data_IF_365980290273
#
_entry.id   IF_365980290273
#
_cell.length_a   1.000
_cell.length_b   1.000
_cell.length_c   1.000
_cell.angle_alpha   90.00
_cell.angle_beta   90.00
_cell.angle_gamma   90.00
#
_symmetry.space_group_name_H-M   'P 1'
#
loop_
_entity.id
_entity.type
_entity.pdbx_description
1 polymer ?
#
# COMPACT_ATOMS: atom_id res chain seq x y z
N UNK A 1 5.54 -7.63 18.96
CA UNK A 1 4.33 -7.79 19.91
C UNK A 1 3.69 -9.29 19.57
N UNK A 2 3.65 -9.79 20.93
CA UNK A 2 3.01 -11.19 20.83
C UNK A 2 1.71 -10.59 21.56
N UNK A 3 0.65 -11.11 20.81
CA UNK A 3 -1.02 -10.88 21.64
C UNK A 3 -1.24 -12.64 21.79
N UNK A 4 -1.49 -12.71 23.08
CA UNK A 4 -1.78 -14.09 23.95
C UNK A 4 -2.53 -13.50 24.27
N UNK A 5 -3.86 -14.43 24.38
CA UNK A 5 -4.80 -14.46 25.34
C UNK A 5 -5.23 -13.44 26.29
N UNK A 6 -5.04 -11.80 26.10
CA UNK A 6 -5.65 -10.57 26.83
C UNK A 6 -4.33 -10.09 27.52
N UNK A 7 -3.12 -10.75 27.17
CA UNK A 7 -1.74 -9.66 28.09
C UNK A 7 -1.04 -9.78 26.49
N UNK A 8 -0.76 -7.73 26.45
CA UNK A 8 -0.02 -7.68 25.51
C UNK A 8 1.33 -6.91 25.85
N UNK A 9 2.19 -7.86 25.73
CA UNK A 9 3.34 -7.20 26.29
C UNK A 9 3.68 -6.27 24.77
N UNK A 10 3.87 -4.47 24.88
CA UNK A 10 4.65 -3.87 23.94
C UNK A 10 5.99 -3.57 24.14
N UNK A 11 6.28 -3.67 25.07
CA UNK A 11 7.93 -3.76 25.88
C UNK A 11 8.98 -4.11 25.06
N UNK A 12 9.21 -3.21 23.99
CA UNK A 12 10.57 -3.57 23.21
C UNK A 12 11.97 -3.66 24.37
N UNK A 13 12.25 -4.92 24.39
CA UNK A 13 13.63 -4.91 25.43
C UNK A 13 14.39 -5.12 25.02
N UNK A 14 15.33 -4.50 24.37
CA UNK A 14 16.71 -4.99 23.47
C UNK A 14 17.25 -6.11 24.08
N UNK A 15 17.59 -6.42 25.28
CA UNK A 15 18.20 -7.44 25.53
C UNK A 15 17.79 -8.80 25.29
N UNK A 16 16.26 -8.93 25.35
CA UNK A 16 15.79 -10.21 24.51
C UNK A 16 15.47 -9.83 22.83
N UNK A 17 15.51 -8.85 22.50
CA UNK A 17 15.59 -9.08 20.91
C UNK A 17 16.94 -9.27 20.52
N UNK A 18 17.09 -10.13 20.20
CA UNK A 18 18.42 -10.57 19.92
C UNK A 18 19.39 -10.21 18.88
N UNK A 19 18.13 -10.56 17.57
CA UNK A 19 18.46 -9.88 16.54
C UNK A 19 17.96 -8.27 15.84
N UNK A 20 17.25 -7.91 17.16
CA UNK A 20 16.60 -6.48 16.94
C UNK A 20 15.44 -6.66 16.01
N UNK A 21 15.09 -7.75 15.54
CA UNK A 21 14.16 -8.07 14.25
C UNK A 21 12.41 -8.02 15.36
N UNK A 22 11.50 -7.91 14.25
CA UNK A 22 10.17 -8.01 14.98
C UNK A 22 9.15 -8.95 14.08
N UNK A 23 8.61 -9.78 14.13
CA UNK A 23 7.81 -9.94 13.10
C UNK A 23 6.42 -10.15 13.49
N UNK A 24 5.39 -9.41 12.85
CA UNK A 24 3.99 -9.01 12.78
C UNK A 24 3.55 -9.48 11.53
N UNK A 25 2.20 -10.64 11.84
CA UNK A 25 1.82 -10.95 10.58
C UNK A 25 0.31 -10.94 10.77
N UNK A 26 -0.56 -10.29 9.23
CA UNK A 26 -2.04 -9.99 9.35
C UNK A 26 -2.53 -10.89 7.99
N UNK A 27 -3.63 -10.47 7.83
CA UNK A 27 -4.12 -11.79 6.90
C UNK A 27 -3.42 -11.81 5.09
N UNK A 28 -3.14 -10.47 4.95
CA UNK A 28 -2.13 -11.06 3.76
C UNK A 28 -0.73 -10.34 3.48
N UNK A 29 -0.36 -9.80 4.64
CA UNK A 29 1.21 -9.25 4.63
C UNK A 29 1.96 -10.07 6.12
N UNK A 30 3.42 -10.11 5.62
CA UNK A 30 3.94 -9.99 7.24
C UNK A 30 5.01 -8.91 7.08
N UNK A 31 5.56 -8.47 7.99
CA UNK A 31 6.40 -7.56 8.78
C UNK A 31 7.66 -8.41 8.94
N UNK A 32 9.00 -8.60 8.66
CA UNK A 32 10.09 -8.78 9.53
C UNK A 32 10.64 -7.74 9.38
N UNK A 33 10.55 -6.95 10.45
CA UNK A 33 10.99 -5.52 10.54
C UNK A 33 11.84 -5.02 11.58
N UNK A 34 12.74 -3.97 12.11
CA UNK A 34 13.44 -3.35 13.29
C UNK A 34 12.54 -3.01 14.68
N UNK A 35 11.75 -3.93 15.42
CA UNK A 35 11.37 -3.37 16.58
C UNK A 35 11.51 -1.86 17.07
N UNK A 36 12.73 -2.01 17.04
CA UNK A 36 13.53 -0.46 18.17
C UNK A 36 12.64 0.80 16.46
N UNK A 37 12.89 0.31 15.29
CA UNK A 37 12.43 1.46 14.25
C UNK A 37 10.82 1.74 14.66
N UNK A 38 10.32 0.69 14.63
CA UNK A 38 8.74 0.37 14.58
C UNK A 38 8.41 1.12 15.86
N UNK A 39 8.99 0.97 17.24
CA UNK A 39 9.00 1.45 18.44
C UNK A 39 8.80 3.03 18.02
N UNK A 40 10.13 3.96 17.31
CA UNK A 40 10.41 5.30 17.53
C UNK A 40 9.35 5.85 16.43
N UNK A 41 8.78 5.33 15.39
CA UNK A 41 7.41 5.85 15.05
C UNK A 41 6.48 6.27 15.48
N UNK A 42 6.28 5.50 16.97
CA UNK A 42 4.66 5.33 17.59
C UNK A 42 5.20 6.86 18.40
N UNK A 43 3.65 7.29 18.34
CA UNK A 43 3.87 8.40 18.56
C UNK A 43 2.49 8.81 19.91
N UNK A 44 2.01 7.56 20.65
CA UNK A 44 1.12 7.63 21.46
C UNK A 44 1.66 7.51 22.82
N UNK A 45 1.37 8.13 24.24
CA UNK A 45 1.79 8.11 25.55
C UNK A 45 1.63 7.22 26.10
N UNK A 46 0.58 6.43 25.98
CA UNK A 46 0.45 4.84 26.96
C UNK A 46 0.86 3.67 25.99
N UNK A 47 1.36 2.32 26.18
CA UNK A 47 1.66 1.30 25.63
C UNK A 47 0.30 1.27 24.27
N UNK A 48 -1.08 0.93 24.76
CA UNK A 48 -1.99 1.28 24.43
C UNK A 48 -2.43 1.82 22.85
N UNK A 49 -2.32 3.00 23.56
CA UNK A 49 -1.82 3.90 22.49
C UNK A 49 -1.21 3.95 21.36
N UNK A 50 -0.33 3.59 21.34
CA UNK A 50 1.01 2.69 20.85
C UNK A 50 1.09 1.29 19.68
N UNK A 51 -0.02 0.30 20.34
CA UNK A 51 -0.35 -0.77 20.22
C UNK A 51 -1.71 -0.75 19.19
N UNK A 52 -2.54 0.27 19.20
CA UNK A 52 -3.72 0.59 18.36
C UNK A 52 -3.10 1.68 16.97
N UNK A 53 -2.31 2.41 17.42
CA UNK A 53 -1.52 2.95 16.55
C UNK A 53 -0.65 2.32 15.54
N UNK A 54 -0.07 1.05 16.09
CA UNK A 54 0.50 0.32 14.94
C UNK A 54 -0.47 -0.34 14.78
N UNK A 55 -1.18 -1.14 15.25
CA UNK A 55 -2.32 -2.25 14.70
C UNK A 55 -3.01 -1.36 13.63
N UNK A 56 -3.69 -0.04 13.51
CA UNK A 56 -4.21 0.55 12.86
C UNK A 56 -3.79 1.04 11.56
N UNK A 57 -2.23 1.33 11.53
CA UNK A 57 -1.23 1.66 10.55
C UNK A 57 -1.18 0.55 9.37
N UNK A 58 -0.51 -0.75 9.97
CA UNK A 58 -0.93 -2.11 9.42
C UNK A 58 -1.88 -2.41 9.27
N UNK A 59 -3.20 -2.48 9.53
CA UNK A 59 -4.34 -3.20 8.87
C UNK A 59 -4.78 -1.93 7.90
N UNK A 60 -4.27 -1.12 7.74
CA UNK A 60 -4.40 0.47 6.62
C UNK A 60 -3.93 -0.53 5.36
N UNK A 61 -2.40 -1.05 5.69
CA UNK A 61 -1.55 -1.70 4.67
C UNK A 61 -2.35 -3.19 4.30
N UNK A 62 -3.03 -3.49 5.16
CA UNK A 62 -3.62 -4.69 4.64
C UNK A 62 -4.49 -4.89 4.04
N UNK A 63 -5.41 -3.39 4.37
CA UNK A 63 -6.54 -3.52 3.43
C UNK A 63 -6.15 -3.16 2.02
N UNK A 64 -5.28 -2.27 2.08
CA UNK A 64 -4.51 -1.99 0.93
C UNK A 64 -4.17 -3.43 -0.24
N UNK A 65 -3.75 -4.38 0.10
CA UNK A 65 -3.72 -5.48 -0.45
C UNK A 65 -5.00 -5.88 -0.86
N UNK A 66 -5.96 -6.05 -0.08
CA UNK A 66 -7.43 -6.81 -0.44
C UNK A 66 -7.89 -5.67 -1.56
N UNK A 67 -8.05 -4.82 -1.47
CA UNK A 67 -7.82 -3.70 -2.32
C UNK A 67 -8.08 -4.20 -3.70
N UNK A 68 -6.25 -4.39 -3.71
CA UNK A 68 -5.31 -4.49 -4.99
C UNK A 68 -5.89 -5.93 -5.83
N UNK A 69 -6.28 -7.20 -4.57
CA UNK A 69 -6.63 -8.02 -4.82
C UNK A 69 -8.01 -8.22 -6.05
N UNK A 70 -9.07 -7.61 -5.02
CA UNK A 70 -10.18 -7.05 -5.67
C UNK A 70 -10.39 -6.69 -6.97
N UNK A 71 -9.04 -5.47 -7.57
CA UNK A 71 -9.21 -4.73 -8.65
C UNK A 71 -8.62 -5.95 -9.57
N UNK A 72 -8.20 -6.90 -9.04
CA UNK A 72 -7.32 -7.87 -9.92
C UNK A 72 -8.37 -8.69 -10.44
N UNK A 73 -9.91 -8.63 -9.92
CA UNK A 73 -10.84 -9.90 -10.02
C UNK A 73 -10.92 -11.03 -9.38
N UNK A 74 -10.05 -11.14 -7.98
CA UNK A 74 -9.88 -11.78 -6.99
C UNK A 74 -11.26 -11.89 -6.02
N UNK A 75 -11.57 -12.90 -5.62
CA UNK A 75 -12.25 -12.85 -4.58
C UNK A 75 -11.93 -14.04 -3.19
N UNK A 76 -11.59 -13.68 -2.22
CA UNK A 76 -11.37 -14.77 -0.68
C UNK A 76 -12.28 -15.83 -0.51
N UNK A 77 -13.84 -15.64 -1.37
CA UNK A 77 -14.62 -16.90 -1.22
C UNK A 77 -15.32 -17.25 -3.20
N UNK A 78 -14.08 -17.38 -3.41
CA UNK A 78 -14.26 -17.68 -4.54
C UNK A 78 -14.41 -19.08 -5.29
N UNK A 79 -14.97 -19.92 -5.89
CA UNK A 79 -15.18 -21.39 -5.61
C UNK A 79 -14.00 -22.11 -6.35
N UNK A 80 -13.25 -21.27 -7.66
CA UNK A 80 -11.88 -21.70 -8.21
C UNK A 80 -10.80 -21.17 -7.46
N UNK A 81 -9.69 -22.28 -6.81
CA UNK A 81 -8.79 -21.35 -6.17
C UNK A 81 -8.02 -20.50 -7.06
N UNK A 82 -7.97 -20.34 -8.24
CA UNK A 82 -6.84 -19.60 -9.18
C UNK A 82 -7.59 -18.07 -9.21
N UNK A 83 -9.00 -18.02 -8.53
CA UNK A 83 -9.42 -16.57 -8.12
C UNK A 83 -9.61 -16.12 -7.16
N UNK A 84 -8.93 -17.16 -6.12
CA UNK A 84 -8.94 -16.52 -4.76
C UNK A 84 -7.93 -15.87 -4.32
N UNK A 85 -7.65 -15.42 -3.05
CA UNK A 85 -6.52 -14.17 -2.28
C UNK A 85 -5.78 -15.25 -2.57
N UNK A 86 -4.25 -15.42 -2.97
CA UNK A 86 -3.12 -15.95 -2.26
C UNK A 86 -2.79 -15.70 -1.13
N UNK A 87 -2.39 -16.96 -0.18
CA UNK A 87 -2.44 -17.68 0.47
C UNK A 87 -1.11 -17.69 1.39
N UNK A 88 -0.15 -16.91 0.21
CA UNK A 88 1.30 -16.35 0.66
C UNK A 88 0.95 -14.96 1.43
N UNK A 89 1.46 -14.35 2.44
CA UNK A 89 1.66 -13.25 2.78
C UNK A 89 2.76 -12.36 1.52
N UNK A 90 2.62 -11.58 1.39
CA UNK A 90 4.08 -10.36 1.31
C UNK A 90 4.86 -9.75 2.64
N UNK A 91 5.71 -10.61 2.19
CA UNK A 91 6.54 -10.40 2.90
C UNK A 91 7.31 -8.62 2.94
N UNK A 92 7.12 -7.46 4.28
CA UNK A 92 7.70 -5.92 4.26
C UNK A 92 8.88 -6.76 5.09
N UNK A 93 10.42 -6.72 4.54
CA UNK A 93 11.42 -6.94 5.51
C UNK A 93 12.28 -5.48 5.27
N UNK A 94 13.17 -5.00 6.61
CA UNK A 94 14.34 -4.55 6.53
C UNK A 94 15.93 -4.49 6.21
N UNK A 95 16.62 -3.75 5.00
CA UNK A 95 17.82 -4.28 5.18
C UNK A 95 18.47 -2.67 5.13
N UNK A 96 19.76 -2.59 5.14
CA UNK A 96 20.57 -1.37 4.42
C UNK A 96 20.25 -1.53 2.54
N UNK A 97 19.94 -0.56 2.21
CA UNK A 97 19.92 -0.06 1.00
C UNK A 97 21.59 0.98 0.76
N UNK A 98 21.88 0.79 -0.19
CA UNK A 98 22.50 1.57 -0.51
C UNK A 98 22.45 2.58 -1.68
N UNK A 99 22.77 3.31 -2.72
CA UNK A 99 22.35 4.85 -3.55
C UNK A 99 21.71 5.78 -3.25
N UNK A 100 20.44 6.00 -1.88
CA UNK A 100 19.56 6.75 -1.40
C UNK A 100 18.28 6.25 -1.66
N UNK A 101 18.35 4.84 -2.03
CA UNK A 101 16.75 4.21 -2.41
C UNK A 101 16.51 3.98 -0.78
N UNK A 102 15.02 4.07 -0.94
CA UNK A 102 14.71 3.36 0.97
C UNK A 102 13.43 2.61 0.54
N UNK A 103 12.99 1.99 -0.66
CA UNK A 103 12.38 0.75 -0.62
C UNK A 103 12.64 -0.03 -1.74
N UNK A 104 12.14 -1.15 -2.32
CA UNK A 104 12.09 -1.66 -3.48
C UNK A 104 11.46 -2.95 -3.55
N UNK A 105 10.74 -3.80 -4.44
CA UNK A 105 10.39 -4.81 -4.71
C UNK A 105 11.59 -5.75 -5.19
N UNK A 106 11.18 -7.13 -4.72
CA UNK A 106 12.14 -8.39 -5.41
C UNK A 106 11.58 -10.10 -4.88
N UNK A 107 11.83 -10.42 -5.70
CA UNK A 107 10.73 -11.76 -5.60
C UNK A 107 9.27 -11.82 -4.95
N UNK A 108 8.86 -12.51 -3.80
CA UNK A 108 7.93 -11.83 -3.08
C UNK A 108 7.89 -11.13 -1.61
N UNK A 109 8.90 -10.18 -1.78
CA UNK A 109 8.63 -9.30 -0.61
C UNK A 109 9.32 -8.04 -1.18
N UNK A 110 9.29 -6.69 -0.15
CA UNK A 110 9.57 -5.35 -0.46
C UNK A 110 10.77 -5.38 0.80
N UNK A 111 11.58 -4.84 0.45
CA UNK A 111 12.88 -4.49 1.10
C UNK A 111 12.53 -3.14 1.67
N UNK A 112 12.52 -2.82 3.04
CA UNK A 112 12.70 -1.13 3.01
C UNK A 112 13.76 -0.97 4.24
N UNK A 113 14.23 0.36 3.78
CA UNK A 113 15.12 0.96 4.26
C UNK A 113 15.49 0.85 5.99
N UNK A 114 15.86 0.68 6.90
CA UNK A 114 16.53 0.84 8.24
C UNK A 114 15.52 2.09 8.62
N UNK A 115 16.18 2.98 8.05
CA UNK A 115 15.74 4.34 8.58
C UNK A 115 13.88 4.52 8.80
N UNK A 116 14.38 3.91 7.09
CA UNK A 116 12.55 4.18 6.96
C UNK A 116 11.31 3.15 7.71
N UNK A 117 11.72 2.49 8.22
CA UNK A 117 10.68 1.30 8.97
C UNK A 117 9.68 2.06 10.04
N UNK A 118 10.30 3.08 10.56
CA UNK A 118 9.55 3.87 11.38
C UNK A 118 8.35 4.79 11.02
N UNK A 119 8.04 4.99 9.17
CA UNK A 119 7.54 5.41 8.45
C UNK A 119 6.13 4.33 8.53
N UNK A 120 6.60 3.02 8.62
CA UNK A 120 5.27 2.27 8.84
C UNK A 120 4.06 2.42 9.99
N UNK A 121 4.56 3.05 10.86
CA UNK A 121 4.33 3.39 11.93
C UNK A 121 3.50 4.94 12.21
N UNK A 122 4.50 6.12 11.81
CA UNK A 122 4.39 7.19 12.08
C UNK A 122 3.66 8.37 10.66
N UNK A 123 4.58 7.31 9.26
CA UNK A 123 3.48 8.24 8.10
C UNK A 123 2.45 7.87 8.04
N UNK A 124 1.82 6.86 8.11
CA UNK A 124 0.24 6.51 7.82
C UNK A 124 -0.63 7.38 9.26
N UNK A 125 -1.65 7.57 8.78
CA UNK A 125 -2.63 8.12 9.70
C UNK A 125 -3.13 6.68 10.42
N UNK A 126 -3.23 6.61 12.27
CA UNK A 126 -3.32 5.62 12.91
C UNK A 126 -4.99 5.24 12.92
N UNK A 127 -5.88 6.33 12.74
CA UNK A 127 -7.53 6.53 12.73
C UNK A 127 -8.20 6.30 11.41
N UNK A 128 -8.61 5.13 11.90
CA UNK A 128 -9.97 5.00 10.88
C UNK A 128 -10.61 5.97 10.26
N UNK A 129 -11.14 6.49 9.42
CA UNK A 129 -12.01 7.69 8.58
C UNK A 129 -13.58 7.02 9.12
N UNK A 130 -14.20 8.41 9.23
CA UNK A 130 -15.39 7.86 9.60
C UNK A 130 -16.27 6.69 8.76
N UNK A 131 -16.12 6.43 7.66
CA UNK A 131 -16.51 5.24 6.64
C UNK A 131 -15.83 3.95 7.94
N UNK A 132 -15.14 4.23 8.31
CA UNK A 132 -14.51 2.69 9.16
C UNK A 132 -13.32 2.75 8.29
N UNK A 133 -13.23 2.73 7.83
CA UNK A 133 -11.77 2.15 7.19
C UNK A 133 -10.60 3.10 7.12
N UNK A 134 -8.96 2.60 7.10
CA UNK A 134 -7.98 2.96 7.31
C UNK A 134 -7.26 3.69 6.43
N UNK A 135 -6.86 4.70 6.60
CA UNK A 135 -6.05 5.16 5.36
C UNK A 135 -4.74 4.76 5.44
N UNK A 136 -3.91 5.10 4.35
CA UNK A 136 -2.70 4.08 4.28
C UNK A 136 -1.67 5.59 3.92
N UNK A 137 -2.22 7.04 4.13
CA UNK A 137 -1.66 8.17 3.66
C UNK A 137 -0.92 8.70 2.79
N UNK A 138 -0.54 9.69 2.19
CA UNK A 138 -0.08 9.89 0.65
C UNK A 138 1.45 9.93 0.77
N UNK A 139 1.91 9.65 1.87
CA UNK A 139 3.36 9.21 1.25
C UNK A 139 3.51 7.98 0.77
N UNK A 140 3.62 7.39 2.28
CA UNK A 140 3.78 5.68 2.03
C UNK A 140 2.81 4.98 1.44
N UNK A 141 1.47 5.36 1.36
CA UNK A 141 0.69 4.97 0.44
C UNK A 141 0.84 4.55 -1.23
N UNK A 142 1.75 5.53 -1.22
CA UNK A 142 2.14 5.21 -2.49
C UNK A 142 2.76 5.11 -2.76
N UNK A 143 4.04 4.84 -1.92
CA UNK A 143 5.33 4.39 -1.97
C UNK A 143 5.22 2.45 -1.85
N UNK A 144 4.44 2.52 -1.02
CA UNK A 144 4.23 0.84 -0.59
C UNK A 144 3.64 0.17 -1.61
N UNK A 145 2.55 1.25 -1.61
CA UNK A 145 1.11 0.27 -2.99
C UNK A 145 1.94 0.52 -4.17
N UNK A 146 3.41 1.07 -4.54
CA UNK A 146 3.99 0.64 -5.92
C UNK A 146 5.01 -0.75 -6.18
N UNK A 147 5.84 -0.80 -4.47
CA UNK A 147 6.22 -1.83 -5.08
C UNK A 147 5.34 -3.09 -4.47
N UNK A 148 4.17 -3.21 -3.70
CA UNK A 148 3.84 -4.25 -3.84
C UNK A 148 2.92 -4.28 -5.31
N UNK A 149 2.63 -3.40 -6.19
CA UNK A 149 2.26 -3.54 -7.50
C UNK A 149 3.57 -4.31 -8.24
N UNK A 150 5.37 -3.71 -8.39
CA UNK A 150 5.88 -4.70 -8.60
C UNK A 150 5.88 -6.17 -8.78
N UNK A 151 5.52 -6.51 -7.26
CA UNK A 151 5.13 -7.96 -6.71
C UNK A 151 3.81 -8.75 -7.15
N UNK A 152 2.95 -7.46 -6.95
CA UNK A 152 1.41 -8.34 -8.11
C UNK A 152 0.59 -8.24 -9.14
N UNK A 153 1.80 -7.19 -9.84
CA UNK A 153 1.47 -7.22 -11.36
C UNK A 153 1.30 -8.62 -12.35
N UNK A 154 0.52 -8.62 -13.38
CA UNK A 154 0.67 -9.29 -14.30
C UNK A 154 1.30 -9.55 -15.12
N UNK A 155 2.13 -10.42 -15.27
CA UNK A 155 3.42 -10.39 -15.87
C UNK A 155 3.27 -10.33 -17.20
N UNK A 156 2.38 -10.78 -18.48
CA UNK A 156 2.02 -10.43 -19.53
C UNK A 156 1.47 -9.11 -20.29
N UNK A 157 1.13 -7.55 -18.92
CA UNK A 157 -0.02 -7.61 -18.85
C UNK A 157 1.12 -5.47 -18.50
N UNK A 158 2.12 -6.07 -17.80
CA UNK A 158 2.71 -5.27 -16.46
C UNK A 158 3.58 -4.41 -17.35
N UNK A 159 3.80 -3.17 -17.57
CA UNK A 159 4.78 -1.69 -17.79
C UNK A 159 5.08 -1.36 -16.37
N UNK A 160 6.82 -1.48 -16.26
CA UNK A 160 7.60 -1.10 -15.14
C UNK A 160 7.27 0.42 -15.07
N UNK A 161 7.17 0.48 -13.52
CA UNK A 161 6.67 2.35 -13.53
C UNK A 161 5.32 2.69 -13.90
N UNK A 162 4.53 2.16 -14.83
CA UNK A 162 3.59 2.82 -15.38
C UNK A 162 1.77 1.86 -14.23
N UNK A 163 2.02 0.27 -14.33
CA UNK A 163 0.84 -0.44 -14.08
C UNK A 163 0.88 -0.54 -12.77
N UNK A 164 2.62 -0.88 -11.87
CA UNK A 164 2.76 -0.63 -10.38
C UNK A 164 2.01 0.77 -9.50
N UNK A 165 2.42 1.49 -10.15
CA UNK A 165 1.95 3.43 -10.40
C UNK A 165 0.61 2.95 -10.04
N UNK A 166 -0.65 2.51 -11.14
CA UNK A 166 -1.69 2.19 -10.54
C UNK A 166 -2.61 2.24 -9.80
N UNK A 167 -1.47 0.87 -8.92
CA UNK A 167 -1.87 0.27 -7.51
C UNK A 167 -1.61 1.82 -6.42
N UNK A 168 -1.06 2.20 -6.88
CA UNK A 168 -0.37 3.41 -5.85
C UNK A 168 -1.74 4.57 -6.28
N UNK A 169 -1.91 4.68 -7.23
CA UNK A 169 -3.54 5.50 -7.65
C UNK A 169 -4.63 5.29 -7.32
N UNK A 170 -4.78 3.63 -6.94
CA UNK A 170 -6.15 2.95 -6.25
C UNK A 170 -6.01 3.55 -4.84
N UNK A 171 -5.03 3.45 -4.22
CA UNK A 171 -4.56 3.76 -2.78
C UNK A 171 -4.77 5.02 -2.25
N UNK A 172 -4.13 5.70 -3.05
CA UNK A 172 -4.89 6.95 -2.56
C UNK A 172 -5.73 7.94 -3.04
N UNK A 173 -6.77 6.94 -4.44
CA UNK A 173 -7.97 7.44 -4.26
C UNK A 173 -8.75 6.75 -3.48
N UNK A 174 -8.65 5.76 -2.99
CA UNK A 174 -9.44 4.89 -1.69
C UNK A 174 -9.47 6.27 -0.55
N UNK A 175 -8.14 6.60 -0.51
CA UNK A 175 -7.73 7.72 1.27
C UNK A 175 -7.81 8.77 0.70
N UNK A 176 -9.11 9.64 -0.19
CA UNK A 176 -9.07 10.54 -0.67
C UNK A 176 -8.01 11.67 -0.96
N UNK A 177 -6.97 11.26 -1.08
CA UNK A 177 -5.60 11.88 -1.25
C UNK A 177 -5.56 12.30 -2.80
N UNK A 178 -5.66 13.72 -2.34
CA UNK A 178 -5.18 14.46 -3.99
C UNK A 178 -3.92 14.61 -4.53
N UNK A 179 -3.95 13.32 -4.81
CA UNK A 179 -1.95 13.02 -5.24
C UNK A 179 -2.05 12.27 -6.49
N UNK A 180 -2.46 13.16 -7.57
CA UNK A 180 -2.27 12.20 -8.69
C UNK A 180 -0.91 12.07 -9.53
N UNK A 181 -0.26 13.03 -9.24
CA UNK A 181 1.42 13.25 -10.16
C UNK A 181 1.17 13.48 -11.11
N UNK A 182 -0.05 13.43 -12.09
CA UNK A 182 -0.44 14.30 -13.11
C UNK A 182 -1.46 15.11 -13.16
N UNK A 183 -1.56 16.25 -14.47
CA UNK A 183 -2.48 16.99 -14.31
C UNK A 183 -3.40 16.42 -16.10
N UNK A 184 -4.58 16.54 -16.29
CA UNK A 184 -4.92 16.21 -17.50
C UNK A 184 -4.95 17.26 -18.40
N UNK A 185 -4.93 18.60 -18.15
CA UNK A 185 -4.33 19.07 -19.16
C UNK A 185 -3.39 19.23 -19.39
N UNK A 186 -2.40 18.83 -18.95
CA UNK A 186 -0.37 18.30 -19.42
C UNK A 186 -0.69 16.99 -20.42
N UNK A 187 -1.22 16.09 -19.70
CA UNK A 187 -1.49 14.82 -20.47
C UNK A 187 -2.47 15.53 -22.02
N UNK A 188 -3.62 16.15 -21.74
CA UNK A 188 -4.55 15.92 -23.08
C UNK A 188 -3.30 17.03 -24.12
N UNK A 189 -2.54 17.78 -23.66
CA UNK A 189 -1.98 18.45 -24.87
C UNK A 189 -0.84 17.81 -25.38
N UNK A 190 -0.25 16.82 -24.67
CA UNK A 190 1.09 15.87 -25.32
C UNK A 190 0.29 15.15 -25.97
N UNK A 191 -0.73 14.12 -25.65
CA UNK A 191 -1.59 13.33 -26.62
C UNK A 191 -2.03 14.05 -27.86
N UNK A 192 -2.51 15.22 -27.54
CA UNK A 192 -3.16 15.75 -29.19
C UNK A 192 -2.38 16.57 -29.73
N UNK A 193 -1.35 16.94 -29.26
CA UNK A 193 -0.19 17.61 -29.75
C UNK A 193 1.14 16.82 -30.94
N UNK A 194 0.53 15.27 -30.16
CA UNK A 194 1.62 14.18 -30.96
C UNK A 194 3.24 14.25 -30.94
N UNK A 195 3.59 14.61 -29.05
CA UNK A 195 4.95 15.41 -29.13
C UNK A 195 5.57 13.97 -28.29
N UNK A 196 6.50 13.57 -28.85
CA UNK A 196 7.06 12.51 -28.32
C UNK A 196 7.62 12.18 -26.70
N UNK A 197 6.57 13.25 -26.42
CA UNK A 197 6.72 12.68 -24.34
C UNK A 197 5.94 11.64 -24.00
N UNK A 198 5.26 11.51 -24.65
CA UNK A 198 4.30 10.43 -24.16
C UNK A 198 5.17 9.01 -23.82
N UNK A 199 6.13 8.33 -24.29
CA UNK A 199 6.74 7.20 -24.33
C UNK A 199 7.99 7.42 -23.33
N UNK A 200 8.10 8.44 -23.07
CA UNK A 200 9.35 8.56 -21.59
C UNK A 200 8.76 9.29 -20.49
N UNK A 201 7.73 9.61 -20.24
CA UNK A 201 6.54 10.11 -19.28
C UNK A 201 5.67 9.01 -18.59
N UNK A 202 6.11 8.54 -18.01
CA UNK A 202 5.60 7.49 -16.77
C UNK A 202 4.01 7.74 -16.20
N UNK A 203 4.62 8.72 -15.67
CA UNK A 203 3.09 9.71 -15.65
C UNK A 203 1.75 10.25 -16.14
N UNK A 204 2.31 10.58 -17.66
CA UNK A 204 1.53 10.65 -18.76
C UNK A 204 0.50 9.52 -19.28
N UNK A 205 1.65 8.32 -19.66
CA UNK A 205 1.19 6.99 -19.40
C UNK A 205 0.06 6.25 -18.37
N UNK A 206 0.37 6.56 -17.09
CA UNK A 206 -0.69 6.42 -16.33
C UNK A 206 -1.76 7.07 -16.14
N UNK A 207 -1.71 8.71 -16.55
CA UNK A 207 -3.49 9.45 -16.35
C UNK A 207 -4.12 8.68 -17.86
N UNK A 208 -3.36 7.53 -18.85
CA UNK A 208 -3.96 6.97 -19.84
C UNK A 208 -4.71 5.71 -19.24
N UNK A 209 -4.13 5.49 -18.28
CA UNK A 209 -4.53 3.82 -17.72
C UNK A 209 -5.46 4.38 -16.97
N UNK A 210 -5.92 5.04 -15.79
CA UNK A 210 -6.62 6.12 -14.88
C UNK A 210 -7.71 6.59 -15.72
N UNK A 211 -7.63 6.97 -16.66
CA UNK A 211 -9.26 7.47 -17.81
C UNK A 211 -9.61 6.52 -17.94
N UNK A 212 -9.14 5.35 -18.64
CA UNK A 212 -9.50 3.84 -18.59
C UNK A 212 -10.52 3.46 -17.68
N UNK A 213 -9.61 3.65 -16.12
CA UNK A 213 -10.21 3.26 -15.40
C UNK A 213 -11.52 3.65 -14.83
N UNK A 214 -11.56 5.24 -14.70
CA UNK A 214 -12.51 5.48 -15.05
C UNK A 214 -14.07 5.49 -15.53
N UNK A 215 -13.42 5.36 -16.78
CA UNK A 215 -14.64 4.78 -17.99
C UNK A 215 -15.66 3.59 -17.75
N UNK A 216 -14.18 2.85 -17.39
CA UNK A 216 -15.15 1.42 -17.81
C UNK A 216 -14.99 0.65 -16.63
N UNK A 217 -14.68 0.97 -15.30
CA UNK A 217 -14.79 0.37 -13.89
C UNK A 217 -15.97 0.79 -13.12
N UNK A 218 -17.20 0.25 -14.25
CA UNK A 218 -18.43 0.93 -14.00
C UNK A 218 -18.79 -0.37 -13.12
N UNK A 219 -18.94 -1.42 -12.87
CA UNK A 219 -18.76 -2.71 -12.00
C UNK A 219 -17.98 -3.14 -11.24
N UNK A 220 -17.46 -2.17 -11.23
CA UNK A 220 -16.43 -2.69 -9.44
C UNK A 220 -17.02 -2.00 -8.53
N UNK A 221 -17.89 -3.29 -7.86
CA UNK A 221 -17.95 -2.06 -6.66
C UNK A 221 -16.75 -2.01 -5.68
N UNK A 222 -15.82 -1.11 -5.96
CA UNK A 222 -14.98 -1.37 -4.61
C UNK A 222 -15.86 -0.67 -3.84
N UNK A 223 -15.54 -1.30 -2.77
CA UNK A 223 -16.37 -1.24 -1.18
C UNK A 223 -16.15 0.31 -1.06
N UNK A 224 -15.54 1.12 -1.64
CA UNK A 224 -14.92 1.97 -1.11
C UNK A 224 -15.70 3.85 -1.64
N UNK A 225 -16.74 2.89 -2.60
CA UNK A 225 -17.52 3.79 -3.11
C UNK A 225 -19.26 3.35 -2.80
N UNK A 226 -19.94 3.86 -2.25
CA UNK A 226 -21.68 3.27 -1.69
C UNK A 226 -22.30 3.19 -2.99
N UNK A 227 -21.74 4.02 -4.16
CA UNK A 227 -22.65 4.13 -5.08
C UNK A 227 -21.73 4.13 -6.86
N UNK A 228 -22.10 3.75 -7.66
CA UNK A 228 -21.51 4.45 -9.18
C UNK A 228 -21.20 5.97 -9.45
N UNK A 229 -22.61 6.54 -8.98
CA UNK A 229 -22.96 8.01 -8.89
C UNK A 229 -21.82 9.10 -8.09
N UNK A 230 -21.38 8.67 -7.01
CA UNK A 230 -20.29 9.21 -5.88
C UNK A 230 -18.95 9.05 -6.93
N UNK A 231 -18.69 7.81 -7.61
CA UNK A 231 -17.62 7.81 -8.32
C UNK A 231 -17.44 8.54 -9.49
N UNK A 232 -18.47 8.67 -10.00
CA UNK A 232 -18.94 10.17 -11.13
C UNK A 232 -18.66 11.30 -10.89
N UNK A 233 -19.00 11.94 -9.27
CA UNK A 233 -19.38 13.33 -9.20
C UNK A 233 -17.91 13.48 -8.26
N UNK A 234 -17.08 12.23 -7.67
CA UNK A 234 -15.90 13.06 -7.59
C UNK A 234 -14.59 12.94 -8.12
#
# INVERSE_FOLDING_TARGET
LHRDDNSVNYDYDEKNCILGATEIMLDHMLYSVSGKQIMAGLKGTTLDEKANQLLNSLNAMDQMMELFYQNKGLNENAAAINDRYPAQHLNIRYQRMFAGAFMYAGGNHIGIEWGSVSGLSNGIPFEAAENGKYLSGSLFGWGIAHEIGHNINQGSYAIAEITNNYFSLLSQNRDSNDTTRFKYPDVYEKVTSNTVGMSSNVFTQLAMYWQLHLAYDQNYHYKLYDSHEEQLNS
#
